data_IF_473712093193
#
_entry.id   IF_473712093193
#
_cell.length_a   1.000
_cell.length_b   1.000
_cell.length_c   1.000
_cell.angle_alpha   90.00
_cell.angle_beta   90.00
_cell.angle_gamma   90.00
#
_symmetry.space_group_name_H-M   'P 1'
#
loop_
_entity.id
_entity.type
_entity.pdbx_description
1 polymer ?
#
# COMPACT_ATOMS: atom_id res chain seq x y z
N UNK A 1 20.12 12.25 -13.66
CA UNK A 1 19.11 11.56 -12.55
C UNK A 1 19.53 9.98 -12.39
N UNK A 2 19.07 10.17 -10.98
CA UNK A 2 19.65 8.94 -10.74
C UNK A 2 18.81 9.02 -9.04
N UNK A 3 18.55 7.85 -8.54
CA UNK A 3 17.09 7.68 -8.20
C UNK A 3 17.65 7.00 -6.01
N UNK A 4 16.88 6.63 -5.59
CA UNK A 4 16.89 5.98 -4.33
C UNK A 4 15.90 5.82 -3.25
N UNK A 5 15.16 5.30 -2.82
CA UNK A 5 15.09 3.98 -1.70
C UNK A 5 14.16 3.59 -1.04
N UNK A 6 14.02 2.15 -1.10
CA UNK A 6 13.37 0.95 -0.87
C UNK A 6 12.59 1.07 0.81
N UNK A 7 11.88 1.73 1.09
CA UNK A 7 10.81 1.58 2.19
C UNK A 7 10.26 0.56 2.24
N UNK A 8 10.31 -0.23 3.47
CA UNK A 8 9.87 -1.82 3.93
C UNK A 8 8.84 -1.46 4.54
N UNK A 9 7.52 -2.29 3.90
CA UNK A 9 6.44 -2.65 5.35
C UNK A 9 6.91 -3.62 6.06
N UNK A 10 5.69 -3.31 6.86
CA UNK A 10 6.00 -4.22 8.42
C UNK A 10 6.20 -5.40 8.20
N UNK A 11 7.16 -5.90 8.76
CA UNK A 11 7.54 -7.55 9.29
C UNK A 11 8.74 -7.49 8.09
N UNK A 12 8.90 -6.46 6.91
CA UNK A 12 10.00 -6.86 6.17
C UNK A 12 11.16 -6.02 6.50
N UNK A 13 12.74 -7.09 6.57
CA UNK A 13 13.84 -6.57 6.39
C UNK A 13 14.52 -5.95 5.39
N UNK A 14 15.69 -5.24 5.71
CA UNK A 14 16.48 -4.96 3.96
C UNK A 14 16.72 -6.49 3.00
N UNK A 15 17.00 -7.19 3.66
CA UNK A 15 17.12 -8.14 2.66
C UNK A 15 16.23 -9.02 1.91
N UNK A 16 15.05 -8.52 2.34
CA UNK A 16 13.97 -9.02 1.12
C UNK A 16 13.83 -8.33 0.09
N UNK A 17 14.51 -7.49 0.02
CA UNK A 17 14.67 -6.60 -1.12
C UNK A 17 16.13 -6.57 -1.95
N UNK A 18 16.62 -7.53 -1.93
CA UNK A 18 18.16 -7.62 -2.56
C UNK A 18 17.97 -7.73 -4.54
N UNK A 19 16.60 -8.49 -4.66
CA UNK A 19 16.23 -8.64 -6.00
C UNK A 19 16.12 -7.43 -6.72
N UNK A 20 15.02 -6.70 -5.99
CA UNK A 20 14.96 -5.47 -6.48
C UNK A 20 15.73 -4.48 -6.79
N UNK A 21 16.57 -4.49 -5.46
CA UNK A 21 17.92 -3.50 -5.96
C UNK A 21 18.69 -4.29 -6.88
N UNK A 22 19.14 -5.36 -6.85
CA UNK A 22 20.14 -5.98 -7.80
C UNK A 22 19.34 -5.36 -9.62
N UNK A 23 18.04 -5.17 -9.38
CA UNK A 23 17.43 -5.15 -11.09
C UNK A 23 17.54 -3.72 -10.89
N UNK A 24 17.28 -2.61 -10.02
CA UNK A 24 17.66 -1.56 -9.94
C UNK A 24 19.26 -1.47 -10.84
N UNK A 25 19.91 -1.49 -9.82
CA UNK A 25 21.51 -1.04 -9.86
C UNK A 25 22.00 -2.33 -11.33
N UNK A 26 22.09 -3.33 -11.17
CA UNK A 26 22.70 -4.05 -12.33
C UNK A 26 21.94 -4.40 -13.59
N UNK A 27 20.27 -4.17 -13.63
CA UNK A 27 19.64 -4.08 -14.64
C UNK A 27 19.76 -3.03 -15.75
N UNK A 28 19.69 -1.62 -14.70
CA UNK A 28 18.99 -0.11 -15.47
C UNK A 28 20.41 0.98 -15.23
N UNK A 29 21.17 0.40 -14.19
CA UNK A 29 21.93 1.39 -13.81
C UNK A 29 22.16 2.37 -12.26
N UNK A 30 20.82 2.05 -11.54
CA UNK A 30 20.24 3.10 -10.64
C UNK A 30 21.18 2.69 -9.71
N UNK A 31 21.97 3.31 -8.82
CA UNK A 31 22.54 3.58 -7.59
C UNK A 31 21.13 3.08 -6.63
N UNK A 32 21.33 2.49 -5.76
CA UNK A 32 20.08 2.08 -4.98
C UNK A 32 20.65 1.93 -3.51
N UNK A 33 19.79 2.22 -2.41
CA UNK A 33 20.07 2.82 -1.37
C UNK A 33 19.04 1.96 -0.12
N UNK A 34 19.17 0.91 0.71
CA UNK A 34 17.85 0.69 1.43
C UNK A 34 18.14 0.95 2.72
N UNK A 35 16.55 1.29 3.48
CA UNK A 35 16.61 1.93 4.76
C UNK A 35 16.82 0.19 5.18
N UNK A 36 17.94 0.88 6.70
CA UNK A 36 18.56 -0.35 7.26
C UNK A 36 17.18 -0.99 8.57
N UNK A 37 16.18 -1.64 7.93
CA UNK A 37 15.47 -2.14 8.93
C UNK A 37 15.61 -3.43 9.01
N UNK A 38 15.78 -4.24 10.30
CA UNK A 38 15.32 -5.59 10.87
C UNK A 38 13.56 -5.69 11.01
N UNK A 39 13.64 -7.20 11.03
CA UNK A 39 12.34 -7.57 11.86
C UNK A 39 12.48 -7.41 12.82
N UNK A 40 12.93 -7.60 13.90
CA UNK A 40 13.47 -6.80 14.92
C UNK A 40 13.24 -5.35 15.32
N UNK A 41 13.35 -4.70 14.62
CA UNK A 41 13.02 -3.23 14.86
C UNK A 41 11.32 -2.89 14.52
N UNK A 42 10.83 -3.86 14.39
CA UNK A 42 9.10 -3.76 13.91
C UNK A 42 8.94 -3.85 15.66
N UNK A 43 9.22 -4.88 16.36
CA UNK A 43 9.18 -5.06 17.75
C UNK A 43 9.35 -3.58 18.45
N UNK A 44 10.11 -2.99 18.27
CA UNK A 44 9.67 -1.43 18.70
C UNK A 44 8.21 -1.07 18.70
N UNK A 45 7.56 -1.51 17.90
CA UNK A 45 6.22 -0.77 18.23
C UNK A 45 5.17 -1.49 18.43
N UNK A 46 5.76 -2.46 19.44
CA UNK A 46 4.83 -3.21 20.12
C UNK A 46 5.06 -2.48 21.55
N UNK A 47 6.34 -1.89 21.98
CA UNK A 47 6.43 -1.00 22.85
C UNK A 47 5.09 0.10 23.03
N UNK A 48 4.33 0.19 21.68
CA UNK A 48 3.08 1.22 22.01
C UNK A 48 1.84 0.56 22.39
N UNK A 49 1.80 -0.73 22.92
CA UNK A 49 0.90 -1.56 23.70
C UNK A 49 0.59 -0.82 25.45
N UNK A 50 1.95 -0.16 25.61
CA UNK A 50 1.93 0.10 26.91
C UNK A 50 0.97 1.82 26.77
N UNK A 51 1.04 1.82 25.84
CA UNK A 51 -0.04 3.38 25.44
C UNK A 51 -1.46 3.53 25.59
N UNK A 52 -2.02 4.20 26.51
CA UNK A 52 -3.20 4.34 25.99
C UNK A 52 -3.86 4.69 25.12
N UNK A 53 -2.61 5.35 24.07
CA UNK A 53 -3.39 5.92 22.82
C UNK A 53 -3.59 5.02 21.77
N UNK A 54 -2.65 3.80 22.09
CA UNK A 54 -2.70 2.74 21.16
C UNK A 54 -3.97 2.07 21.30
N UNK A 55 -4.31 2.05 22.54
CA UNK A 55 -5.99 1.18 22.49
C UNK A 55 -7.11 2.68 22.24
N UNK A 56 -6.83 3.55 22.15
CA UNK A 56 -7.69 4.63 21.72
C UNK A 56 -7.81 4.77 20.31
N UNK A 57 -6.79 4.22 20.20
CA UNK A 57 -6.54 4.10 18.33
C UNK A 57 -6.03 5.93 17.52
N UNK A 58 -5.03 6.63 18.42
CA UNK A 58 -4.91 7.39 18.48
C UNK A 58 -3.33 7.70 18.35
N UNK A 59 -2.24 6.92 17.95
CA UNK A 59 -1.35 6.92 18.04
C UNK A 59 -0.69 8.43 17.06
N UNK A 60 0.54 8.68 17.92
CA UNK A 60 1.15 10.11 17.02
C UNK A 60 2.56 9.24 16.62
N UNK A 61 2.94 9.82 15.09
CA UNK A 61 4.26 9.36 14.52
C UNK A 61 5.10 9.53 15.59
N UNK A 62 5.52 10.42 15.79
CA UNK A 62 6.40 11.08 17.07
C UNK A 62 5.80 10.78 18.59
N UNK A 63 6.76 9.52 19.36
CA UNK A 63 8.38 9.12 19.10
C UNK A 63 7.79 7.82 18.59
N UNK A 64 6.74 7.09 18.52
CA UNK A 64 6.34 5.76 17.90
C UNK A 64 7.57 5.53 16.78
N UNK A 65 7.58 6.30 16.19
CA UNK A 65 8.56 5.66 14.54
C UNK A 65 9.78 6.67 14.54
N UNK A 66 9.77 7.35 15.48
CA UNK A 66 11.16 7.75 15.08
C UNK A 66 12.27 7.23 14.73
N UNK A 67 12.53 5.44 15.95
CA UNK A 67 13.67 5.02 15.30
C UNK A 67 13.60 4.49 13.56
N UNK A 68 12.13 4.61 13.40
CA UNK A 68 12.33 4.19 11.32
C UNK A 68 12.22 5.30 10.54
N UNK A 69 12.02 6.64 11.17
CA UNK A 69 12.71 7.54 10.41
C UNK A 69 13.91 7.90 10.37
N UNK A 70 14.40 7.47 11.45
CA UNK A 70 15.86 8.00 11.54
C UNK A 70 16.71 6.57 10.51
N UNK A 71 16.28 5.57 10.62
CA UNK A 71 16.97 4.70 9.56
C UNK A 71 16.78 5.21 8.02
N UNK A 72 15.06 5.85 7.79
CA UNK A 72 15.35 6.93 6.91
C UNK A 72 16.18 7.75 6.37
N UNK A 73 16.38 8.58 7.08
CA UNK A 73 17.32 9.93 7.16
C UNK A 73 18.96 9.11 6.73
N UNK A 74 18.67 7.99 7.62
CA UNK A 74 20.82 7.90 7.26
C UNK A 74 20.52 7.45 5.89
N UNK A 75 20.00 6.28 5.31
CA UNK A 75 20.02 6.02 3.92
C UNK A 75 19.25 7.27 3.08
N UNK A 76 18.48 7.85 3.16
CA UNK A 76 18.58 9.17 2.74
C UNK A 76 20.12 10.20 1.98
N UNK A 77 20.35 9.69 3.45
CA UNK A 77 22.29 10.44 3.37
C UNK A 77 23.11 9.84 2.81
N UNK A 78 23.16 8.37 3.03
CA UNK A 78 23.99 7.49 2.06
C UNK A 78 23.63 8.16 0.43
N UNK A 79 22.42 8.26 0.17
CA UNK A 79 21.69 7.93 -0.95
C UNK A 79 22.50 9.43 -1.98
N UNK A 80 22.32 10.72 -0.72
CA UNK A 80 23.00 11.87 -1.66
C UNK A 80 24.53 11.32 -1.41
N UNK A 81 25.20 11.28 -0.77
CA UNK A 81 26.84 11.06 -1.18
C UNK A 81 27.21 9.97 -2.17
N UNK A 82 26.13 9.73 -2.33
CA UNK A 82 26.34 8.56 -4.11
C UNK A 82 26.27 9.75 -5.01
N UNK A 83 25.40 10.31 -5.22
CA UNK A 83 24.87 11.20 -6.02
C UNK A 83 24.80 12.94 -5.75
N UNK A 84 25.84 13.45 -5.22
CA UNK A 84 25.47 14.84 -4.47
C UNK A 84 25.11 15.34 -5.37
N UNK A 85 24.95 15.55 -6.65
CA UNK A 85 24.18 16.86 -7.62
C UNK A 85 23.08 16.37 -8.59
N UNK A 86 22.58 15.21 -7.95
CA UNK A 86 21.09 14.44 -8.15
C UNK A 86 20.21 14.85 -7.17
N UNK A 87 18.68 14.80 -8.30
CA UNK A 87 18.04 14.80 -6.80
C UNK A 87 17.33 13.14 -6.48
N UNK A 88 16.73 12.86 -5.37
CA UNK A 88 16.38 11.58 -4.75
C UNK A 88 14.73 11.30 -5.67
N UNK A 89 14.90 9.84 -5.29
CA UNK A 89 13.55 9.42 -5.79
C UNK A 89 13.58 8.29 -4.83
N UNK A 90 11.76 8.64 -3.68
CA UNK A 90 11.59 7.60 -2.83
C UNK A 90 10.68 6.34 -3.40
N UNK A 91 11.07 5.19 -3.38
CA UNK A 91 10.22 3.93 -3.68
C UNK A 91 9.62 3.73 -2.03
N UNK A 92 8.87 3.45 -1.80
CA UNK A 92 7.84 2.85 -0.72
C UNK A 92 7.16 1.59 -0.72
N UNK A 93 7.38 0.58 -0.10
CA UNK A 93 6.63 -0.37 -0.36
C UNK A 93 5.65 -1.07 1.09
N UNK A 94 3.89 -0.85 0.67
CA UNK A 94 3.26 -1.60 1.42
C UNK A 94 3.16 -0.06 2.56
N UNK A 95 3.73 -0.25 4.11
CA UNK A 95 3.50 0.88 5.20
C UNK A 95 4.71 1.79 4.91
N UNK A 96 5.83 1.05 4.27
CA UNK A 96 6.81 2.09 3.57
C UNK A 96 6.13 3.78 2.83
N UNK A 97 5.24 3.41 2.39
CA UNK A 97 4.78 4.12 1.25
C UNK A 97 4.01 5.35 2.24
N UNK A 98 3.23 5.13 2.71
CA UNK A 98 2.75 6.53 3.60
C UNK A 98 3.72 7.37 5.12
N UNK A 99 4.82 6.09 5.19
CA UNK A 99 6.06 6.54 5.92
C UNK A 99 7.16 7.09 5.21
N UNK A 100 6.87 7.19 3.64
CA UNK A 100 7.79 8.02 3.13
C UNK A 100 6.95 9.43 3.16
N UNK A 101 6.07 9.43 3.06
CA UNK A 101 5.12 10.58 2.83
C UNK A 101 5.22 11.63 4.68
N UNK A 102 5.59 10.81 5.33
CA UNK A 102 5.18 10.88 6.66
C UNK A 102 6.91 12.42 6.55
N UNK A 103 8.28 10.82 6.34
CA UNK A 103 9.51 11.50 5.97
C UNK A 103 9.55 12.79 5.28
N UNK A 104 9.31 13.07 4.08
CA UNK A 104 8.54 13.94 3.47
C UNK A 104 7.98 15.10 4.28
N UNK A 105 7.03 15.18 4.58
CA UNK A 105 6.25 16.17 5.72
C UNK A 105 7.07 16.70 6.74
N UNK A 106 8.02 16.19 7.46
CA UNK A 106 8.50 15.89 8.87
C UNK A 106 10.37 17.16 8.33
N UNK A 107 10.88 16.34 7.36
CA UNK A 107 12.37 16.33 6.83
C UNK A 107 12.90 17.26 5.38
N UNK A 108 11.07 17.69 5.02
CA UNK A 108 11.02 18.29 3.47
C UNK A 108 11.39 17.39 2.34
N UNK A 109 11.21 18.12 0.98
CA UNK A 109 10.94 17.49 0.08
C UNK A 109 12.24 17.84 -1.01
N UNK A 110 13.39 19.03 -0.24
CA UNK A 110 14.11 19.95 -1.38
C UNK A 110 15.14 19.59 -1.86
N UNK A 111 15.47 18.33 -2.14
CA UNK A 111 16.15 17.53 -2.58
C UNK A 111 15.30 15.48 -3.42
N UNK A 112 14.22 15.29 -3.48
CA UNK A 112 13.32 14.79 -3.59
C UNK A 112 12.29 14.93 -4.79
N UNK A 113 12.43 14.56 -5.72
CA UNK A 113 11.90 15.11 -6.80
C UNK A 113 10.67 13.31 -7.62
N UNK A 114 10.52 12.63 -6.98
CA UNK A 114 9.93 11.35 -7.14
C UNK A 114 9.46 10.31 -5.76
N UNK A 115 8.34 10.38 -5.41
CA UNK A 115 7.74 9.04 -4.65
C UNK A 115 6.91 8.25 -6.06
N UNK A 116 7.67 6.83 -5.57
CA UNK A 116 6.71 5.99 -6.10
C UNK A 116 6.55 5.25 -4.59
N UNK A 117 5.15 4.72 -4.68
CA UNK A 117 4.86 3.48 -3.79
C UNK A 117 4.11 2.04 -4.61
N UNK A 118 4.57 1.11 -3.68
CA UNK A 118 4.65 0.15 -4.25
C UNK A 118 3.19 -0.46 -3.04
N UNK A 119 1.73 -0.88 -3.50
CA UNK A 119 0.35 -1.60 -2.76
C UNK A 119 0.39 -0.85 -1.58
N UNK A 120 1.04 0.26 -0.92
CA UNK A 120 0.77 1.24 -0.44
C UNK A 120 -0.42 1.39 0.66
N UNK A 121 -0.91 1.05 1.31
CA UNK A 121 -1.89 1.49 2.11
C UNK A 121 -1.89 2.74 2.24
N UNK A 122 -2.84 3.88 1.53
CA UNK A 122 -2.74 5.14 2.00
C UNK A 122 -3.46 5.87 2.86
N UNK A 123 -4.82 5.18 3.03
CA UNK A 123 -6.15 5.54 3.58
C UNK A 123 -6.10 4.69 4.78
N UNK A 124 -6.67 5.56 6.12
CA UNK A 124 -7.30 4.62 7.18
C UNK A 124 -8.30 4.33 6.84
N UNK A 125 -8.87 3.12 7.57
CA UNK A 125 -10.08 2.19 7.23
C UNK A 125 -11.16 3.06 7.84
N UNK A 126 -12.33 3.15 7.17
CA UNK A 126 -13.46 4.08 7.56
C UNK A 126 -14.29 3.78 9.61
N UNK A 127 -14.05 4.85 10.05
CA UNK A 127 -14.23 4.73 11.51
C UNK A 127 -15.86 3.86 12.12
N UNK A 128 -16.04 3.33 12.87
CA UNK A 128 -17.65 2.67 13.27
C UNK A 128 -17.83 1.78 12.44
N UNK A 129 -16.76 1.12 11.81
CA UNK A 129 -17.61 -0.35 10.93
C UNK A 129 -17.47 -1.27 12.19
N UNK A 130 -18.21 -1.99 11.60
CA UNK A 130 -18.50 -2.92 12.53
C UNK A 130 -17.67 -3.98 12.44
N UNK A 131 -16.24 -4.72 13.52
CA UNK A 131 -14.98 -5.91 13.22
C UNK A 131 -14.28 -5.24 12.55
N UNK A 132 -14.14 -4.12 12.17
CA UNK A 132 -12.83 -3.00 11.54
C UNK A 132 -12.20 -2.63 12.84
N UNK A 133 -10.60 -3.05 12.41
CA UNK A 133 -10.00 -2.72 14.08
C UNK A 133 -8.65 -2.03 13.00
N UNK A 134 -8.29 -0.63 13.45
CA UNK A 134 -7.22 0.31 12.30
C UNK A 134 -5.93 -0.40 13.20
N UNK A 135 -5.48 -1.05 12.25
CA UNK A 135 -3.98 -1.91 12.32
C UNK A 135 -3.00 -0.66 12.65
N UNK A 136 -2.79 0.09 12.40
CA UNK A 136 -1.87 1.44 12.56
C UNK A 136 -2.29 2.23 13.31
N UNK A 137 -3.55 1.92 14.42
CA UNK A 137 -3.75 2.43 15.53
C UNK A 137 -3.94 3.91 15.81
N UNK A 138 -4.35 4.69 14.51
CA UNK A 138 -4.87 5.97 14.18
C UNK A 138 -3.36 6.52 13.53
N UNK A 139 -2.17 5.77 12.81
CA UNK A 139 -1.18 6.37 12.44
C UNK A 139 -1.57 6.86 10.94
N UNK A 140 -2.30 6.23 10.20
CA UNK A 140 -2.72 6.56 8.85
C UNK A 140 -3.67 7.85 9.14
N UNK A 141 -4.76 7.82 9.94
CA UNK A 141 -5.60 9.23 10.21
C UNK A 141 -4.75 9.91 10.84
N UNK A 142 -3.13 10.22 11.16
CA UNK A 142 -2.72 11.24 10.95
C UNK A 142 -2.05 11.74 10.06
N UNK A 143 -1.34 10.73 9.53
CA UNK A 143 -0.92 10.65 8.28
C UNK A 143 -1.54 11.56 6.65
N UNK A 144 -2.88 11.13 6.74
CA UNK A 144 -3.83 11.71 5.69
C UNK A 144 -4.13 12.88 6.35
N UNK A 145 -4.54 13.25 7.47
CA UNK A 145 -4.93 14.88 8.19
C UNK A 145 -3.94 15.72 7.81
N UNK A 146 -2.73 15.04 7.87
CA UNK A 146 -1.52 16.67 8.16
C UNK A 146 -0.53 16.43 7.35
N UNK A 147 0.21 15.17 6.44
CA UNK A 147 0.99 15.48 5.60
C UNK A 147 0.46 16.09 4.25
N UNK A 148 0.99 16.62 3.68
CA UNK A 148 0.99 17.50 2.00
C UNK A 148 -0.23 16.01 1.35
N UNK A 149 -1.42 16.86 0.54
CA UNK A 149 -1.90 15.81 -0.53
C UNK A 149 -0.68 15.38 -2.00
N UNK A 150 -0.88 14.55 -2.09
CA UNK A 150 -0.03 13.94 -3.47
C UNK A 150 0.01 15.09 -5.02
N UNK A 151 0.95 14.65 -5.39
CA UNK A 151 1.09 16.14 -6.50
C UNK A 151 1.95 15.07 -7.76
N UNK A 152 1.40 15.61 -8.67
CA UNK A 152 2.38 15.16 -9.93
C UNK A 152 2.60 16.59 -11.25
N UNK A 153 3.29 16.94 -10.41
CA UNK A 153 4.33 18.28 -11.25
C UNK A 153 5.41 18.03 -11.81
N UNK A 154 6.21 18.72 -12.20
CA UNK A 154 7.43 18.98 -12.64
C UNK A 154 9.01 18.89 -11.24
N UNK A 155 8.68 19.55 -10.05
CA UNK A 155 9.35 19.70 -8.79
C UNK A 155 9.01 18.31 -8.25
N UNK A 156 7.96 17.90 -7.95
CA UNK A 156 7.06 16.63 -7.35
C UNK A 156 6.57 15.97 -7.93
N UNK A 157 6.48 14.21 -7.84
CA UNK A 157 5.39 13.55 -8.41
C UNK A 157 5.42 12.46 -7.26
N UNK A 158 4.17 11.97 -7.57
CA UNK A 158 3.51 11.06 -6.68
C UNK A 158 3.19 10.00 -7.68
N UNK A 159 3.72 8.81 -7.61
CA UNK A 159 3.80 7.18 -8.62
C UNK A 159 2.56 6.35 -7.68
N UNK A 160 1.63 6.22 -7.58
CA UNK A 160 1.09 5.20 -6.93
C UNK A 160 0.69 3.51 -7.65
N UNK A 161 1.89 2.80 -7.46
CA UNK A 161 0.98 1.49 -8.35
C UNK A 161 0.79 -0.18 -6.97
N UNK A 162 -0.80 0.08 -7.90
CA UNK A 162 -1.32 -1.01 -6.79
C UNK A 162 -1.27 -2.28 -8.00
N UNK A 163 -1.04 -3.34 -7.24
CA UNK A 163 -1.40 -5.34 -7.27
C UNK A 163 -2.86 -5.46 -7.56
N UNK A 164 -3.12 -5.86 -8.34
CA UNK A 164 -4.38 -6.69 -9.08
C UNK A 164 -4.21 -8.49 -9.22
N UNK A 165 -4.57 -8.77 -8.28
CA UNK A 165 -3.74 -10.10 -7.70
C UNK A 165 -4.59 -11.28 -7.83
N UNK A 166 -5.54 -10.79 -6.25
CA UNK A 166 -6.86 -11.49 -5.97
C UNK A 166 -7.92 -10.68 -5.76
N UNK A 167 -9.32 -10.67 -6.53
CA UNK A 167 -10.39 -10.59 -5.77
C UNK A 167 -11.08 -10.78 -4.14
N UNK A 168 -11.14 -10.21 -3.49
CA UNK A 168 -11.85 -10.78 -1.89
C UNK A 168 -13.32 -10.72 -2.35
N UNK A 169 -13.56 -11.50 -1.28
CA UNK A 169 -14.98 -12.46 -0.93
C UNK A 169 -15.55 -11.82 0.51
N UNK A 170 -16.91 -11.78 0.23
CA UNK A 170 -17.23 -11.97 1.49
C UNK A 170 -17.83 -13.51 1.98
N UNK A 171 -17.24 -13.19 3.50
CA UNK A 171 -18.00 -14.36 4.16
C UNK A 171 -19.27 -14.20 4.22
N UNK A 172 -20.21 -15.65 3.99
CA UNK A 172 -21.63 -15.63 3.75
C UNK A 172 -22.08 -15.02 5.27
N UNK A 173 -22.87 -14.38 5.33
CA UNK A 173 -23.40 -13.53 6.33
C UNK A 173 -24.81 -14.13 6.25
N UNK A 174 -25.08 -14.73 7.65
CA UNK A 174 -26.98 -15.61 8.05
C UNK A 174 -27.20 -14.41 7.07
N UNK A 175 -28.30 -15.05 6.21
CA UNK A 175 -29.32 -14.31 5.70
C UNK A 175 -30.34 -13.46 6.89
N UNK A 176 -29.98 -13.31 8.03
CA UNK A 176 -31.17 -12.83 9.14
C UNK A 176 -29.93 -11.13 9.25
N UNK A 177 -29.21 -10.90 8.88
CA UNK A 177 -28.93 -9.93 9.47
C UNK A 177 -29.01 -8.57 8.74
N UNK A 178 -29.37 -8.70 7.31
CA UNK A 178 -29.67 -7.84 6.59
C UNK A 178 -31.64 -7.45 6.28
N UNK A 179 -32.18 -7.17 7.46
CA UNK A 179 -33.53 -6.95 7.08
C UNK A 179 -33.92 -6.14 8.40
N UNK A 180 -32.65 -4.90 8.52
CA UNK A 180 -32.99 -3.69 9.54
C UNK A 180 -32.40 -2.45 8.47
N UNK A 181 -32.11 -2.50 7.81
CA UNK A 181 -32.06 -1.47 6.49
C UNK A 181 -32.78 -1.59 5.60
N UNK A 182 -33.79 -0.49 5.57
CA UNK A 182 -34.33 -0.32 4.40
C UNK A 182 -36.17 -1.11 4.58
N UNK A 183 -37.02 -0.83 5.41
CA UNK A 183 -38.36 -0.50 5.53
C UNK A 183 -38.80 0.67 4.70
N UNK A 184 -39.25 0.18 3.42
CA UNK A 184 -39.66 1.69 2.63
C UNK A 184 -40.27 1.26 1.93
N UNK A 185 -42.01 1.66 2.23
CA UNK A 185 -43.26 1.17 1.86
C UNK A 185 -43.78 1.84 0.80
N UNK A 186 -43.44 1.06 -0.59
CA UNK A 186 -44.63 1.16 -1.66
C UNK A 186 -44.77 -0.14 -2.56
N UNK A 187 -46.23 -0.42 -3.46
CA UNK A 187 -46.71 -1.69 -3.92
C UNK A 187 -46.26 -1.65 -5.22
N UNK A 188 -46.35 -2.26 -5.73
CA UNK A 188 -46.74 -2.29 -7.55
C UNK A 188 -45.90 -3.08 -8.23
N UNK A 189 -46.89 -4.42 -8.51
CA UNK A 189 -46.89 -5.00 -10.10
C UNK A 189 -45.41 -5.64 -10.34
N UNK A 190 -45.39 -6.48 -10.97
CA UNK A 190 -44.37 -7.58 -12.12
C UNK A 190 -44.27 -6.81 -12.97
N UNK A 191 -43.33 -6.82 -13.91
CA UNK A 191 -43.34 -6.95 -15.34
C UNK A 191 -41.65 -7.50 -15.64
N UNK A 192 -41.88 -8.59 -15.82
CA UNK A 192 -40.27 -9.54 -16.33
C UNK A 192 -39.39 -9.00 -17.66
N UNK A 193 -38.61 -8.17 -17.39
CA UNK A 193 -38.20 -7.96 -19.07
C UNK A 193 -36.54 -8.88 -19.18
N UNK A 194 -36.95 -10.14 -19.72
CA UNK A 194 -35.82 -10.62 -20.63
C UNK A 194 -34.75 -10.11 -21.13
N UNK A 195 -33.74 -9.77 -20.75
CA UNK A 195 -32.51 -9.13 -21.49
C UNK A 195 -31.55 -10.56 -21.56
N UNK A 196 -31.43 -10.23 -22.77
CA UNK A 196 -30.28 -11.44 -23.35
C UNK A 196 -28.75 -11.46 -22.47
N UNK A 197 -28.40 -12.52 -22.24
CA UNK A 197 -26.96 -12.97 -21.45
C UNK A 197 -26.55 -12.87 -22.19
N UNK A 198 -25.54 -12.13 -22.73
CA UNK A 198 -24.11 -12.44 -23.43
C UNK A 198 -23.03 -13.46 -22.25
N UNK A 199 -22.90 -14.10 -22.96
CA UNK A 199 -22.08 -15.24 -22.65
C UNK A 199 -20.82 -14.43 -22.07
N UNK A 200 -20.73 -14.50 -20.58
CA UNK A 200 -19.30 -13.96 -19.69
C UNK A 200 -19.40 -15.52 -18.69
N UNK A 201 -18.48 -16.25 -18.85
CA UNK A 201 -17.78 -17.01 -17.89
C UNK A 201 -18.57 -16.91 -16.50
N UNK A 202 -19.58 -17.76 -16.04
CA UNK A 202 -20.32 -17.84 -15.25
C UNK A 202 -19.29 -17.16 -13.48
N UNK A 203 -19.81 -16.45 -12.58
CA UNK A 203 -19.18 -15.82 -11.75
C UNK A 203 -18.75 -17.13 -10.97
N UNK A 204 -17.47 -17.32 -10.98
CA UNK A 204 -16.14 -18.43 -10.20
C UNK A 204 -16.60 -18.14 -8.36
N UNK A 205 -17.52 -19.17 -7.80
CA UNK A 205 -17.41 -19.62 -6.60
C UNK A 205 -16.60 -18.70 -5.74
N UNK A 206 -16.66 -18.44 -4.66
CA UNK A 206 -15.84 -17.74 -3.71
C UNK A 206 -15.45 -18.69 -3.24
N UNK A 207 -13.87 -18.94 -3.17
CA UNK A 207 -13.21 -19.97 -2.44
C UNK A 207 -12.70 -19.40 -0.52
N UNK A 208 -12.35 -20.31 -0.04
CA UNK A 208 -12.14 -20.16 1.35
C UNK A 208 -10.77 -19.29 1.32
N UNK A 209 -9.99 -19.29 0.36
CA UNK A 209 -8.98 -17.83 0.20
C UNK A 209 -9.39 -16.29 -0.35
N UNK A 210 -10.10 -17.23 -1.80
CA UNK A 210 -10.77 -15.62 -1.53
C UNK A 210 -11.60 -14.34 -0.22
N UNK A 211 -12.06 -15.03 0.54
CA UNK A 211 -13.10 -15.41 1.57
C UNK A 211 -11.75 -14.59 2.94
N UNK A 212 -10.87 -15.29 3.25
CA UNK A 212 -9.74 -14.97 4.02
C UNK A 212 -9.66 -13.43 3.50
N UNK A 213 -8.96 -13.70 2.27
CA UNK A 213 -8.29 -12.11 1.86
C UNK A 213 -9.07 -10.75 1.97
N UNK A 214 -10.39 -11.23 1.71
CA UNK A 214 -11.68 -10.36 1.90
C UNK A 214 -11.65 -9.80 3.35
N UNK A 215 -11.53 -10.49 4.49
CA UNK A 215 -11.47 -10.30 5.76
C UNK A 215 -10.36 -8.96 5.89
N UNK A 216 -9.14 -9.41 5.17
CA UNK A 216 -7.78 -8.77 5.25
C UNK A 216 -8.29 -7.22 4.97
N UNK A 217 -8.69 -7.18 3.54
CA UNK A 217 -9.22 -6.38 2.43
C UNK A 217 -10.43 -5.38 3.10
N UNK A 218 -11.15 -6.29 4.30
CA UNK A 218 -12.34 -5.18 4.90
C UNK A 218 -11.45 -4.66 6.27
N UNK A 219 -10.87 -5.24 6.75
CA UNK A 219 -9.64 -4.47 7.43
C UNK A 219 -8.84 -3.35 7.07
N UNK A 220 -8.37 -3.17 6.02
CA UNK A 220 -8.47 -1.70 5.40
C UNK A 220 -8.63 -0.41 4.33
N UNK A 221 -10.12 -0.91 4.08
CA UNK A 221 -10.79 -0.61 2.86
C UNK A 221 -12.65 -0.43 3.57
N UNK A 222 -12.44 -0.86 4.76
CA UNK A 222 -13.75 -1.37 4.93
C UNK A 222 -15.06 -2.32 4.37
N UNK A 223 -14.28 -2.91 2.74
CA UNK A 223 -14.96 -3.59 2.06
C UNK A 223 -14.61 -5.06 1.82
N UNK A 224 -15.11 -6.17 1.53
CA UNK A 224 -14.03 -7.59 1.25
C UNK A 224 -14.38 -8.08 -0.20
N UNK A 225 -15.73 -7.16 -0.94
CA UNK A 225 -15.67 -7.53 -2.16
C UNK A 225 -14.65 -6.60 -3.12
N UNK A 226 -13.44 -6.40 -2.93
CA UNK A 226 -12.40 -5.60 -4.47
C UNK A 226 -11.38 -6.34 -4.39
N UNK A 227 -10.63 -5.73 -5.01
CA UNK A 227 -9.89 -6.28 -6.14
C UNK A 227 -8.17 -5.86 -5.29
N UNK A 228 -7.30 -6.12 -5.02
CA UNK A 228 -5.99 -6.07 -4.30
C UNK A 228 -5.19 -6.89 -4.80
N UNK A 229 -3.60 -6.52 -3.93
CA UNK A 229 -2.58 -7.75 -4.40
C UNK A 229 -2.81 -9.01 -3.84
N UNK A 230 -3.66 -9.16 -2.45
CA UNK A 230 -3.25 -10.44 -1.56
C UNK A 230 -3.29 -9.88 -0.04
N UNK A 231 -3.05 -7.97 0.11
CA UNK A 231 -2.69 -7.58 1.57
C UNK A 231 -3.75 -6.13 1.18
N UNK A 232 -3.42 -5.74 0.27
CA UNK A 232 -3.72 -3.92 0.26
C UNK A 232 -4.91 -4.18 -1.14
N UNK A 233 -6.04 -3.84 -0.72
CA UNK A 233 -7.49 -3.33 -1.71
C UNK A 233 -6.68 -2.33 -2.83
N UNK A 234 -6.53 -2.58 -3.80
CA UNK A 234 -6.71 -1.24 -5.00
C UNK A 234 -6.95 -0.20 -4.60
N UNK A 235 -7.91 0.12 -3.91
CA UNK A 235 -8.77 0.89 -3.95
C UNK A 235 -8.26 1.81 -2.49
N UNK A 236 -7.21 1.24 -1.65
CA UNK A 236 -6.54 1.95 -0.51
C UNK A 236 -4.49 2.23 -1.17
N UNK A 237 -4.51 1.68 -2.36
CA UNK A 237 -3.30 2.16 -2.54
C UNK A 237 -3.56 3.12 -3.70
N UNK A 238 -3.93 3.55 -4.27
CA UNK A 238 -4.34 4.86 -4.68
C UNK A 238 -4.62 6.31 -4.21
N UNK A 239 -4.12 7.21 -4.66
CA UNK A 239 -3.90 8.64 -3.56
C UNK A 239 -4.40 9.51 -4.56
N UNK A 240 -5.19 10.27 -4.33
CA UNK A 240 -5.74 11.51 -5.47
C UNK A 240 -4.93 12.81 -5.46
N UNK A 241 -4.69 13.02 -6.58
CA UNK A 241 -3.41 14.25 -6.83
C UNK A 241 -2.13 13.29 -7.71
N UNK A 242 -2.16 11.86 -7.06
CA UNK A 242 -0.78 11.26 -7.73
C UNK A 242 -0.85 10.37 -9.43
N UNK A 243 -0.25 10.23 -9.83
CA UNK A 243 -0.03 9.23 -11.09
C UNK A 243 -0.58 7.44 -10.63
N UNK A 244 -1.85 7.21 -10.62
CA UNK A 244 -2.63 5.86 -10.05
C UNK A 244 -2.13 5.13 -11.56
N UNK A 245 -1.61 3.89 -11.04
CA UNK A 245 -1.32 2.91 -12.28
C UNK A 245 -1.82 1.47 -11.29
N UNK A 246 -2.88 0.56 -11.74
CA UNK A 246 -2.96 -1.06 -11.55
C UNK A 246 -2.38 -1.61 -12.26
N UNK A 247 -1.57 -2.54 -11.83
CA UNK A 247 -0.98 -4.00 -12.51
C UNK A 247 -1.99 -5.24 -12.16
N UNK A 248 -2.47 -5.99 -13.47
CA UNK A 248 -2.91 -7.18 -13.48
C UNK A 248 -2.25 -8.41 -12.92
N UNK A 249 -2.38 -9.36 -11.92
CA UNK A 249 -1.96 -10.13 -11.38
C UNK A 249 -0.21 -10.55 -10.64
N UNK A 250 -0.23 -8.66 -10.01
CA UNK A 250 1.15 -8.10 -9.12
C UNK A 250 0.69 -8.44 -7.96
N UNK A 251 1.16 -9.49 -6.83
CA UNK A 251 1.41 -9.82 -5.73
C UNK A 251 2.15 -8.51 -5.06
N UNK A 252 1.38 -8.66 -3.23
CA UNK A 252 1.91 -7.54 -2.43
C UNK A 252 3.66 -7.70 -2.13
N UNK A 253 4.29 -8.86 -2.10
CA UNK A 253 5.50 -9.24 -1.10
C UNK A 253 6.45 -9.85 -1.87
N UNK A 254 7.63 -9.45 -1.60
CA UNK A 254 8.49 -10.85 -2.01
C UNK A 254 8.71 -12.17 -1.61
N UNK A 255 8.05 -11.72 -0.33
CA UNK A 255 8.02 -13.05 0.26
C UNK A 255 7.03 -13.73 -0.28
N UNK A 256 7.19 -15.27 -0.67
CA UNK A 256 6.43 -15.98 -0.88
C UNK A 256 6.06 -15.35 -2.79
N UNK A 257 6.84 -14.66 -3.13
CA UNK A 257 6.97 -14.30 -4.78
C UNK A 257 7.69 -15.49 -5.29
N UNK A 258 7.61 -16.07 -6.69
CA UNK A 258 8.57 -16.84 -7.70
C UNK A 258 8.84 -16.30 -8.34
N UNK A 259 8.63 -14.63 -8.66
CA UNK A 259 8.92 -13.74 -9.97
C UNK A 259 8.31 -14.42 -11.03
N UNK A 260 7.71 -15.47 -11.28
CA UNK A 260 6.81 -15.75 -12.44
C UNK A 260 5.81 -16.07 -12.22
N UNK A 261 5.32 -17.44 -11.81
CA UNK A 261 3.18 -17.30 -11.45
C UNK A 261 2.86 -16.67 -10.70
N UNK A 262 4.01 -15.58 -9.47
CA UNK A 262 3.27 -14.90 -8.48
C UNK A 262 4.56 -13.43 -8.49
N UNK A 263 3.95 -12.75 -9.27
CA UNK A 263 5.14 -11.80 -9.35
C UNK A 263 4.64 -10.78 -8.33
N UNK A 264 5.49 -10.41 -8.01
CA UNK A 264 5.40 -8.84 -7.48
C UNK A 264 6.10 -8.04 -7.49
N UNK A 265 5.72 -6.76 -6.90
CA UNK A 265 6.19 -5.08 -7.46
C UNK A 265 8.17 -5.03 -8.17
N UNK A 266 8.79 -5.94 -7.38
CA UNK A 266 10.14 -5.80 -8.02
C UNK A 266 10.06 -6.91 -8.66
N UNK A 267 9.57 -7.93 -8.55
CA UNK A 267 9.77 -9.33 -9.93
C UNK A 267 10.39 -8.39 -11.42
N UNK A 268 11.09 -8.99 -12.01
CA UNK A 268 12.20 -8.36 -12.62
C UNK A 268 11.01 -8.14 -14.23
N UNK A 269 10.29 -8.98 -14.24
CA UNK A 269 8.78 -8.55 -15.58
C UNK A 269 7.93 -7.47 -15.06
N UNK A 270 7.79 -7.11 -13.66
CA UNK A 270 6.81 -5.80 -12.96
C UNK A 270 7.77 -4.76 -12.95
N UNK A 271 9.04 -4.28 -13.09
CA UNK A 271 9.85 -3.79 -12.68
C UNK A 271 10.05 -2.98 -14.44
N UNK A 272 9.74 -3.88 -15.22
CA UNK A 272 9.64 -3.52 -16.29
C UNK A 272 8.83 -2.72 -17.34
N UNK A 273 6.92 -2.78 -15.98
CA UNK A 273 6.03 -2.19 -16.28
C UNK A 273 6.09 -0.72 -15.74
N UNK A 274 7.28 -0.07 -14.50
CA UNK A 274 6.97 0.89 -14.31
C UNK A 274 8.21 1.80 -13.86
N UNK A 275 9.65 1.19 -14.58
CA UNK A 275 10.97 1.84 -14.67
C UNK A 275 11.28 2.91 -15.31
N UNK A 276 10.15 2.48 -15.92
CA UNK A 276 10.25 4.48 -17.27
C UNK A 276 10.13 6.13 -16.38
N UNK A 277 9.21 5.74 -15.11
CA UNK A 277 8.87 6.63 -14.10
C UNK A 277 9.93 6.64 -13.29
N UNK A 278 10.99 5.76 -13.31
CA UNK A 278 12.01 6.22 -12.13
C UNK A 278 13.20 6.24 -13.44
N UNK A 279 13.25 6.30 -14.54
CA UNK A 279 14.02 7.14 -15.24
C UNK A 279 13.65 8.63 -16.05
N UNK A 280 12.68 8.95 -16.27
CA UNK A 280 12.28 10.51 -16.52
C UNK A 280 11.90 11.47 -15.75
#
# INVERSE_FOLDING_TARGET
MKWSMDMQGLGNNSGDYRGLCWTLRDGYGIPTVVAKVSRLDWFRNAAGLLDSNYWRGTLRPKPVLDWYLERVAEAVSEARKLCPQGSLALIGHSAGGWLARLYMEEFGTSDISLLITLGTPHLPPPKGLAGVIDQTRGLLDYVEKHCAPAVYTSELKYICIAGRYIQGARFLSNPNSDIIDHIDNNKGASELVITERIVGSAPVAPTMRTRFIGQGYKQVCGKADVWGDGVVPEISAHLDGALNISLDGVYHSPVGSDDTQRPWYGSPSVVQKWINHLLN
#
